data_IF_920450009448
#
_entry.id   IF_920450009448
#
_cell.length_a   1.000
_cell.length_b   1.000
_cell.length_c   1.000
_cell.angle_alpha   90.00
_cell.angle_beta   90.00
_cell.angle_gamma   90.00
#
_symmetry.space_group_name_H-M   'P 1'
#
loop_
_entity.id
_entity.type
_entity.pdbx_description
1 polymer ?
#
# COMPACT_ATOMS: atom_id res chain seq x y z
N UNK A 1 -23.11 -8.45 -28.58
CA UNK A 1 -22.66 -6.61 -28.29
C UNK A 1 -22.80 -6.25 -27.55
N UNK A 2 -21.54 -6.69 -26.60
CA UNK A 2 -21.57 -5.86 -25.19
C UNK A 2 -20.14 -5.37 -24.79
N UNK A 3 -19.56 -5.63 -26.01
CA UNK A 3 -18.04 -4.61 -26.04
C UNK A 3 -18.03 -3.10 -26.25
N UNK A 4 -19.22 -2.13 -26.50
CA UNK A 4 -19.10 -0.79 -27.03
C UNK A 4 -19.66 -0.29 -25.95
N UNK A 5 -20.47 -0.80 -24.79
CA UNK A 5 -20.99 0.17 -23.38
C UNK A 5 -20.00 0.14 -22.34
N UNK A 6 -18.73 -0.84 -22.28
CA UNK A 6 -18.37 -0.78 -21.23
C UNK A 6 -16.92 0.07 -20.90
N UNK A 7 -16.93 0.59 -21.94
CA UNK A 7 -15.57 1.73 -22.01
C UNK A 7 -15.64 2.81 -21.23
N UNK A 8 -16.97 3.57 -21.22
CA UNK A 8 -17.55 4.31 -20.40
C UNK A 8 -17.23 4.36 -18.62
N UNK A 9 -17.66 3.25 -18.48
CA UNK A 9 -17.82 2.77 -17.08
C UNK A 9 -16.14 2.47 -16.74
N UNK A 10 -15.33 1.98 -17.67
CA UNK A 10 -14.29 1.78 -16.94
C UNK A 10 -13.21 3.25 -16.74
N UNK A 11 -13.87 4.38 -17.52
CA UNK A 11 -12.51 5.66 -18.01
C UNK A 11 -13.68 6.33 -16.63
N UNK A 12 -14.92 6.29 -16.24
CA UNK A 12 -15.46 7.00 -14.78
C UNK A 12 -15.55 6.00 -13.73
N UNK A 13 -14.80 4.80 -13.60
CA UNK A 13 -14.37 4.60 -12.46
C UNK A 13 -12.59 4.61 -12.31
N UNK A 14 -11.70 5.02 -13.37
CA UNK A 14 -10.62 5.64 -12.90
C UNK A 14 -10.75 7.26 -12.86
N UNK A 15 -11.34 7.96 -13.05
CA UNK A 15 -12.06 8.93 -12.64
C UNK A 15 -12.32 9.64 -11.03
N UNK A 16 -12.90 8.47 -10.70
CA UNK A 16 -13.64 8.53 -9.13
C UNK A 16 -12.55 8.21 -8.18
N UNK A 17 -11.88 6.86 -8.56
CA UNK A 17 -10.40 6.79 -7.76
C UNK A 17 -9.30 7.61 -7.63
N UNK A 18 -9.46 8.84 -9.33
CA UNK A 18 -8.28 9.76 -9.31
C UNK A 18 -8.18 10.65 -7.59
N UNK A 19 -9.25 11.26 -6.70
CA UNK A 19 -9.29 11.78 -5.36
C UNK A 19 -8.43 11.28 -4.55
N UNK A 20 -8.56 9.60 -4.58
CA UNK A 20 -8.00 8.53 -3.63
C UNK A 20 -6.59 8.25 -3.86
N UNK A 21 -6.32 8.70 -4.90
CA UNK A 21 -4.77 8.56 -4.98
C UNK A 21 -4.19 9.82 -5.08
N UNK A 22 -4.90 10.88 -5.11
CA UNK A 22 -3.77 12.69 -5.04
C UNK A 22 -4.26 13.26 -3.61
N UNK A 23 -3.95 12.80 -2.45
CA UNK A 23 -3.70 12.56 -1.35
C UNK A 23 -2.60 12.66 -0.81
N UNK A 24 -1.05 12.48 -1.44
CA UNK A 24 -0.01 12.29 -0.93
C UNK A 24 1.17 13.55 -1.10
N UNK A 25 0.57 14.32 -1.98
CA UNK A 25 1.45 15.67 -2.50
C UNK A 25 1.29 16.97 -2.12
N UNK A 26 1.16 17.27 -0.78
CA UNK A 26 0.92 18.88 -0.49
C UNK A 26 2.00 18.79 0.86
N UNK A 27 2.90 19.13 0.76
CA UNK A 27 3.87 19.46 2.32
C UNK A 27 3.84 21.28 1.52
N UNK A 28 2.97 21.94 2.07
CA UNK A 28 3.02 23.28 2.37
C UNK A 28 4.32 23.72 3.25
N UNK A 29 5.45 23.29 2.99
CA UNK A 29 6.64 24.09 3.64
C UNK A 29 6.87 25.40 2.87
N UNK A 30 5.88 26.42 2.27
CA UNK A 30 6.35 27.77 2.27
C UNK A 30 6.12 28.71 3.33
N UNK A 31 7.29 29.10 3.84
CA UNK A 31 7.36 30.31 4.17
C UNK A 31 8.78 31.22 4.71
N UNK A 32 9.60 31.13 4.71
CA UNK A 32 10.89 32.26 5.48
C UNK A 32 12.06 32.95 4.49
N UNK A 33 11.63 33.80 3.86
CA UNK A 33 12.62 34.64 3.21
C UNK A 33 12.64 36.14 4.19
N UNK A 34 13.97 35.72 5.12
CA UNK A 34 14.61 37.19 5.32
C UNK A 34 15.43 36.81 6.23
N UNK A 35 16.70 36.96 6.02
CA UNK A 35 18.04 38.00 6.95
C UNK A 35 18.87 38.71 6.05
N UNK A 36 18.23 40.02 6.05
CA UNK A 36 19.74 41.05 5.89
C UNK A 36 20.27 41.06 6.78
N UNK A 37 21.04 40.95 7.53
CA UNK A 37 21.72 41.12 8.16
C UNK A 37 23.43 41.28 7.55
N UNK A 38 23.98 42.98 7.91
CA UNK A 38 25.07 43.52 7.25
C UNK A 38 26.59 43.32 7.80
N UNK A 39 26.02 42.23 8.78
CA UNK A 39 28.12 42.72 9.81
C UNK A 39 28.09 40.81 10.24
N UNK A 40 28.68 39.96 9.59
CA UNK A 40 29.80 38.62 9.90
C UNK A 40 29.99 37.46 8.66
N UNK A 41 31.26 37.01 8.29
CA UNK A 41 31.29 36.22 7.64
C UNK A 41 31.36 34.91 8.55
N UNK A 42 29.77 34.88 8.80
CA UNK A 42 29.40 33.05 9.46
C UNK A 42 30.55 31.97 8.37
N UNK A 43 31.25 31.34 8.23
CA UNK A 43 31.67 30.18 7.65
C UNK A 43 30.74 29.01 8.07
N UNK A 44 29.49 29.39 7.65
CA UNK A 44 28.25 28.25 7.46
C UNK A 44 29.33 26.67 6.65
N UNK A 45 29.80 26.10 6.69
CA UNK A 45 29.81 25.50 5.34
C UNK A 45 28.62 25.31 4.97
N UNK A 46 28.27 25.86 3.92
CA UNK A 46 27.09 25.20 3.21
C UNK A 46 26.59 23.76 2.99
N UNK A 47 25.86 22.90 3.85
CA UNK A 47 26.13 21.75 4.02
C UNK A 47 25.01 21.80 2.96
N UNK A 48 25.41 21.23 2.01
CA UNK A 48 24.51 20.77 0.46
C UNK A 48 24.13 19.05 0.87
N UNK A 49 23.22 19.38 1.74
CA UNK A 49 22.58 18.51 2.15
C UNK A 49 21.75 17.88 0.71
N UNK A 50 22.41 17.11 0.21
CA UNK A 50 21.22 16.01 -0.55
C UNK A 50 20.07 15.46 -0.09
N UNK A 51 19.44 16.31 -0.49
CA UNK A 51 17.86 16.17 0.37
C UNK A 51 17.44 14.64 -0.98
N UNK A 52 16.95 13.47 0.53
CA UNK A 52 16.91 12.06 -0.58
C UNK A 52 15.33 12.33 -1.17
N UNK A 53 15.16 12.65 -2.47
CA UNK A 53 14.09 12.52 -3.26
C UNK A 53 12.89 11.33 -2.89
N UNK A 54 13.46 10.05 -2.16
CA UNK A 54 12.67 8.79 -1.72
C UNK A 54 12.26 9.24 -0.44
N UNK A 55 12.28 10.52 0.38
CA UNK A 55 11.99 11.47 1.50
C UNK A 55 11.44 10.47 3.17
N UNK A 56 12.24 9.22 2.48
CA UNK A 56 12.12 8.16 3.26
C UNK A 56 13.99 8.22 3.97
N UNK A 57 13.93 8.22 5.50
CA UNK A 57 15.48 8.97 6.33
C UNK A 57 16.08 7.60 6.91
N UNK A 58 15.21 6.51 6.45
CA UNK A 58 15.80 5.25 7.04
C UNK A 58 15.41 4.44 6.07
N UNK A 59 16.58 3.03 6.58
CA UNK A 59 15.86 1.98 5.27
C UNK A 59 14.20 1.32 5.97
N UNK A 60 14.65 1.28 7.07
CA UNK A 60 13.24 0.91 7.38
C UNK A 60 11.93 1.71 7.28
N UNK A 61 12.20 3.05 7.24
CA UNK A 61 10.78 3.72 6.38
C UNK A 61 10.57 3.58 4.48
N UNK A 62 11.71 3.13 4.41
CA UNK A 62 11.67 2.89 3.13
C UNK A 62 10.83 1.38 2.93
N UNK A 63 10.80 0.95 4.04
CA UNK A 63 10.24 -0.49 3.94
C UNK A 63 8.96 -0.71 4.11
N UNK A 64 8.28 0.22 5.13
CA UNK A 64 7.39 0.88 5.43
C UNK A 64 6.40 1.33 4.64
N UNK A 65 7.20 2.42 4.10
CA UNK A 65 6.51 2.83 3.29
C UNK A 65 6.31 1.66 1.77
N UNK A 66 6.72 1.00 1.49
CA UNK A 66 6.24 -0.20 0.27
C UNK A 66 5.56 -0.96 0.99
N UNK A 67 5.88 -1.58 1.94
CA UNK A 67 4.66 -2.16 2.14
C UNK A 67 2.97 -1.45 2.46
N UNK A 68 3.01 -0.19 2.75
CA UNK A 68 2.01 0.60 2.79
C UNK A 68 1.32 0.43 1.22
N UNK A 69 2.19 0.80 0.40
CA UNK A 69 1.84 0.74 -1.13
C UNK A 69 0.91 -0.75 -1.46
N UNK A 70 1.86 -1.41 -0.69
CA UNK A 70 1.15 -3.02 -1.26
C UNK A 70 -0.18 -3.35 -0.40
N UNK A 71 -0.29 -2.74 0.65
CA UNK A 71 -1.29 -3.30 1.34
C UNK A 71 -3.28 -2.06 0.76
N UNK A 72 -2.43 -1.07 0.09
CA UNK A 72 -3.24 -0.52 -0.14
C UNK A 72 -3.56 -0.26 -1.39
N UNK A 73 -3.03 -1.35 -2.07
CA UNK A 73 -3.30 -1.90 -4.06
C UNK A 73 -4.03 -3.31 -3.16
N UNK A 74 -3.52 -4.37 -2.25
CA UNK A 74 -3.39 -5.25 -2.33
C UNK A 74 -5.05 -5.84 -1.92
N UNK A 75 -5.51 -4.74 -1.22
CA UNK A 75 -6.97 -4.81 -1.00
C UNK A 75 -7.70 -4.95 -2.22
N UNK A 76 -8.04 -3.85 -3.11
CA UNK A 76 -8.78 -3.69 -4.08
C UNK A 76 -8.82 -4.95 -4.99
N UNK A 77 -7.28 -5.53 -5.33
CA UNK A 77 -6.85 -5.91 -6.33
C UNK A 77 -7.94 -7.61 -5.30
N UNK A 78 -7.52 -8.01 -3.88
CA UNK A 78 -8.15 -9.12 -3.39
C UNK A 78 -9.80 -9.26 -3.37
N UNK A 79 -10.51 -8.55 -3.82
CA UNK A 79 -11.98 -8.37 -4.15
C UNK A 79 -11.99 -8.05 -5.05
N UNK A 80 -11.39 -7.67 -6.13
CA UNK A 80 -11.29 -7.87 -7.30
C UNK A 80 -11.64 -9.45 -8.03
N UNK A 81 -10.66 -10.16 -7.29
CA UNK A 81 -10.60 -11.63 -7.46
C UNK A 81 -11.44 -12.32 -6.82
N UNK A 82 -11.91 -11.58 -5.88
CA UNK A 82 -12.75 -12.36 -5.09
C UNK A 82 -14.23 -12.44 -5.67
N UNK A 83 -14.56 -11.81 -6.20
CA UNK A 83 -16.11 -11.25 -6.87
C UNK A 83 -15.96 -11.88 -8.65
N UNK A 84 -14.65 -12.04 -9.55
CA UNK A 84 -14.35 -13.07 -10.28
C UNK A 84 -14.60 -14.35 -9.78
N UNK A 85 -14.11 -15.14 -9.16
CA UNK A 85 -14.54 -16.58 -8.43
C UNK A 85 -15.90 -16.47 -8.34
N UNK A 86 -16.49 -15.67 -8.04
CA UNK A 86 -18.07 -15.96 -7.26
C UNK A 86 -18.67 -15.34 -8.59
N UNK A 87 -18.28 -14.81 -10.12
CA UNK A 87 -18.95 -15.07 -10.98
C UNK A 87 -19.06 -15.78 -11.80
N UNK A 88 -17.65 -16.69 -12.07
CA UNK A 88 -17.35 -17.75 -12.02
C UNK A 88 -18.58 -19.21 -12.30
N UNK A 89 -18.57 -18.80 -11.00
CA UNK A 89 -19.88 -20.42 -10.63
C UNK A 89 -21.05 -19.89 -10.98
N UNK A 90 -21.83 -18.24 -11.11
CA UNK A 90 -22.98 -18.06 -11.35
C UNK A 90 -22.85 -17.98 -12.93
N UNK A 91 -21.77 -18.14 -13.56
CA UNK A 91 -21.75 -18.45 -15.60
C UNK A 91 -21.96 -19.66 -15.92
N UNK A 92 -21.15 -20.49 -14.53
CA UNK A 92 -21.37 -21.85 -15.19
C UNK A 92 -22.75 -22.80 -15.47
N UNK A 93 -23.69 -22.04 -14.77
CA UNK A 93 -25.18 -22.47 -15.24
C UNK A 93 -25.60 -24.35 -14.71
N UNK A 94 -24.76 -24.95 -14.10
CA UNK A 94 -24.47 -26.24 -13.94
C UNK A 94 -23.85 -26.90 -15.36
N UNK A 95 -23.39 -26.39 -16.16
CA UNK A 95 -22.05 -26.91 -16.78
C UNK A 95 -20.86 -28.13 -16.07
N UNK A 96 -20.95 -29.56 -15.78
CA UNK A 96 -19.85 -30.12 -15.44
C UNK A 96 -18.48 -29.37 -15.18
N UNK A 97 -18.14 -28.93 -16.64
CA UNK A 97 -16.97 -28.72 -16.40
C UNK A 97 -16.47 -26.86 -16.06
N UNK A 98 -17.72 -26.28 -15.82
CA UNK A 98 -17.75 -24.56 -15.82
C UNK A 98 -17.73 -25.08 -14.50
N UNK A 99 -18.17 -25.67 -13.52
CA UNK A 99 -18.43 -25.80 -12.21
C UNK A 99 -16.91 -25.88 -11.55
N UNK A 100 -16.13 -27.58 -11.94
CA UNK A 100 -14.75 -27.50 -12.03
C UNK A 100 -14.20 -26.33 -12.20
N UNK A 101 -13.93 -25.30 -13.09
CA UNK A 101 -13.07 -25.16 -13.43
C UNK A 101 -13.15 -23.54 -11.96
N UNK A 102 -14.38 -23.10 -11.95
CA UNK A 102 -14.80 -22.18 -11.00
C UNK A 102 -14.68 -23.05 -9.15
N UNK A 103 -14.76 -23.75 -9.14
CA UNK A 103 -14.23 -24.46 -7.82
C UNK A 103 -12.69 -24.35 -7.89
N UNK A 104 -11.96 -24.69 -8.81
CA UNK A 104 -10.78 -24.49 -8.73
C UNK A 104 -10.24 -22.80 -8.76
N UNK A 105 -10.52 -22.21 -9.35
CA UNK A 105 -10.42 -20.90 -9.68
C UNK A 105 -10.41 -20.03 -8.09
N UNK A 106 -11.78 -20.45 -7.37
CA UNK A 106 -12.19 -20.10 -6.29
C UNK A 106 -10.84 -20.19 -5.08
N UNK A 107 -10.35 -21.55 -4.70
CA UNK A 107 -9.52 -22.71 -4.02
C UNK A 107 -8.41 -21.29 -3.95
N UNK A 108 -8.34 -21.10 -5.19
CA UNK A 108 -6.62 -19.92 -5.59
C UNK A 108 -6.90 -19.39 -5.54
N UNK A 109 -7.68 -18.36 -5.28
CA UNK A 109 -8.65 -17.30 -5.02
C UNK A 109 -8.37 -17.09 -3.45
N UNK A 110 -9.24 -17.90 -2.47
CA UNK A 110 -8.95 -18.01 -1.29
C UNK A 110 -7.57 -18.49 -0.61
N UNK A 111 -6.97 -19.20 -1.20
CA UNK A 111 -4.82 -19.81 -0.97
C UNK A 111 -4.46 -18.30 -1.29
N UNK A 112 -4.94 -17.22 -1.44
CA UNK A 112 -4.19 -15.82 -1.62
C UNK A 112 -4.65 -14.95 -0.35
N UNK A 113 -5.93 -14.73 -0.65
CA UNK A 113 -6.68 -13.95 0.70
C UNK A 113 -6.05 -14.90 1.59
N UNK A 114 -6.21 -16.29 1.91
CA UNK A 114 -5.48 -16.70 3.42
C UNK A 114 -4.24 -16.70 3.78
N UNK A 115 -3.08 -16.41 2.24
CA UNK A 115 -1.90 -16.08 2.57
C UNK A 115 -1.55 -14.92 3.11
N UNK A 116 -2.26 -13.82 2.33
CA UNK A 116 -2.13 -12.46 2.79
C UNK A 116 -2.50 -12.03 4.05
N UNK A 117 -3.74 -12.41 4.24
CA UNK A 117 -4.20 -12.31 5.68
C UNK A 117 -3.05 -13.22 6.92
N UNK A 118 -3.08 -14.40 6.70
CA UNK A 118 -2.29 -15.16 7.38
C UNK A 118 -0.80 -14.53 7.75
N UNK A 119 -0.20 -14.09 6.63
CA UNK A 119 1.49 -13.51 6.97
C UNK A 119 1.19 -12.33 7.61
N UNK A 120 0.16 -11.40 8.01
CA UNK A 120 -0.05 -10.00 8.58
C UNK A 120 -0.54 -10.84 10.14
N UNK A 121 -1.45 -11.94 10.19
CA UNK A 121 -2.24 -12.08 11.41
C UNK A 121 -0.58 -12.88 12.18
N UNK A 122 0.24 -13.97 11.28
CA UNK A 122 1.14 -14.37 11.96
C UNK A 122 2.19 -13.27 12.51
N UNK A 123 2.62 -12.33 12.25
CA UNK A 123 3.84 -11.57 12.24
C UNK A 123 3.02 -10.55 13.71
N UNK A 124 2.03 -10.57 13.85
CA UNK A 124 0.80 -9.78 14.88
C UNK A 124 1.19 -10.71 15.85
N UNK A 125 1.03 -11.87 16.32
CA UNK A 125 1.30 -12.55 17.06
C UNK A 125 2.41 -12.72 17.35
N UNK A 126 3.80 -13.53 16.38
CA UNK A 126 5.06 -13.06 16.97
C UNK A 126 5.51 -11.76 17.81
N UNK A 127 4.76 -10.60 17.39
CA UNK A 127 5.15 -9.15 17.86
C UNK A 127 4.63 -8.86 19.15
N UNK A 128 3.80 -9.48 19.38
CA UNK A 128 2.98 -9.71 20.55
C UNK A 128 3.11 -10.33 21.35
N UNK A 129 4.17 -11.50 21.53
CA UNK A 129 4.83 -12.45 22.26
C UNK A 129 5.86 -11.83 22.39
N UNK A 130 7.23 -11.07 21.66
CA UNK A 130 7.95 -10.90 21.31
C UNK A 130 7.74 -9.62 22.79
N UNK A 131 6.61 -8.63 22.62
CA UNK A 131 6.88 -7.83 23.69
C UNK A 131 5.91 -8.26 24.70
N UNK A 132 5.48 -9.39 24.68
CA UNK A 132 5.05 -9.83 26.35
C UNK A 132 5.88 -10.72 27.06
N UNK A 133 7.33 -10.53 26.39
CA UNK A 133 8.35 -11.40 26.82
C UNK A 133 9.99 -10.54 27.33
N UNK A 134 9.37 -9.11 26.81
CA UNK A 134 10.80 -7.98 27.32
C UNK A 134 10.11 -7.18 28.09
N UNK A 135 9.76 -7.39 29.05
CA UNK A 135 9.64 -5.86 30.03
C UNK A 135 10.59 -5.44 30.75
N UNK A 136 11.85 -5.51 29.71
CA UNK A 136 13.31 -4.70 30.08
C UNK A 136 13.66 -4.23 29.08
N UNK A 137 13.86 -3.08 28.25
CA UNK A 137 15.13 -2.91 27.89
C UNK A 137 15.93 -3.31 26.29
N UNK A 138 15.06 -3.81 25.00
CA UNK A 138 15.67 -3.37 23.76
C UNK A 138 15.12 -2.40 23.30
N UNK A 139 16.24 -0.99 23.03
CA UNK A 139 16.32 0.73 22.92
C UNK A 139 15.23 0.01 21.19
N UNK A 140 14.01 0.72 21.38
CA UNK A 140 13.55 1.42 19.79
C UNK A 140 14.24 1.85 19.24
N UNK A 141 15.19 1.09 18.44
CA UNK A 141 15.20 1.50 16.73
C UNK A 141 14.45 1.48 16.29
N UNK A 142 13.31 2.53 16.70
CA UNK A 142 11.88 2.83 16.09
C UNK A 142 12.47 3.34 15.01
N UNK A 143 12.41 2.47 13.67
CA UNK A 143 12.41 2.78 12.68
C UNK A 143 11.17 4.14 12.26
N UNK A 144 11.46 4.86 13.03
CA UNK A 144 10.55 6.45 12.26
C UNK A 144 11.04 7.28 11.14
#
# INVERSE_FOLDING_TARGET
MYLKKSAGTIAILFLLVSPFFVAAAVNPSERGFINQDERGYVNQPASFKLQNPLNFETICGLIQGLLKVFITIGIPIAVLFLVYSGFLFVWARGSVDGLKKAKRNFFYTLLGIALFLGAWFLGQVIASTINALSPGTVGQTSCK
#
